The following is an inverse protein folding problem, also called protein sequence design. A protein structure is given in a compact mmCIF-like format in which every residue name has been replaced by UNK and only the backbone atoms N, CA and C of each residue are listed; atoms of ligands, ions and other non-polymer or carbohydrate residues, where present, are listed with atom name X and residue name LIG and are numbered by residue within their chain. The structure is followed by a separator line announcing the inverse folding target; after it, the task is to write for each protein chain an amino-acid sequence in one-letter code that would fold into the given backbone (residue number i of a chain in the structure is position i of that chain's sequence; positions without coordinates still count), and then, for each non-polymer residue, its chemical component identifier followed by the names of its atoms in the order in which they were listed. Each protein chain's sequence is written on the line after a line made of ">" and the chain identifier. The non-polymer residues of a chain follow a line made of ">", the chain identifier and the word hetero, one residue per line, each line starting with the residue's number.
data_IF_268476878083
#
_entry.id   IF_268476878083
#
_cell.length_a   1.000
_cell.length_b   1.000
_cell.length_c   1.000
_cell.angle_alpha   90.00
_cell.angle_beta   90.00
_cell.angle_gamma   90.00
#
_symmetry.space_group_name_H-M   'P 1'
#
loop_
_entity.id
_entity.type
_entity.pdbx_description
1 polymer ?
#
# COMPACT_ATOMS: atom_id res chain seq x y z
N UNK A 1 19.70 -1.95 10.10
CA UNK A 1 18.26 -1.99 11.15
C UNK A 1 17.63 -3.00 10.71
N UNK A 2 17.55 -3.61 9.54
CA UNK A 2 16.92 -5.09 9.70
C UNK A 2 17.88 -6.06 9.33
N UNK A 3 17.99 -6.98 10.21
CA UNK A 3 18.99 -8.09 9.40
C UNK A 3 18.14 -8.92 8.32
N UNK A 4 19.44 -9.52 7.13
CA UNK A 4 18.46 -9.82 5.84
C UNK A 4 18.19 -10.94 5.89
N UNK A 5 18.33 -12.10 7.29
CA UNK A 5 17.42 -13.21 7.84
C UNK A 5 16.13 -12.99 7.49
N UNK A 6 15.57 -11.75 8.47
CA UNK A 6 14.15 -11.19 8.77
C UNK A 6 13.78 -10.66 8.31
N UNK A 7 14.26 -9.97 6.56
CA UNK A 7 13.28 -9.24 5.83
C UNK A 7 12.36 -10.07 5.42
N UNK A 8 12.36 -10.86 4.72
CA UNK A 8 11.43 -12.02 3.71
C UNK A 8 10.59 -12.38 4.65
N UNK A 9 10.58 -12.74 6.03
CA UNK A 9 9.38 -13.10 7.05
C UNK A 9 8.12 -12.35 6.91
N UNK A 10 9.60 -10.90 7.52
CA UNK A 10 8.43 -9.70 7.92
C UNK A 10 7.58 -9.36 6.76
N UNK A 11 8.43 -9.25 5.58
CA UNK A 11 7.61 -8.54 3.96
C UNK A 11 5.97 -9.34 4.37
N UNK A 12 6.24 -11.04 4.13
CA UNK A 12 5.16 -11.86 4.19
C UNK A 12 4.53 -11.20 4.83
N UNK A 13 4.51 -11.37 6.37
CA UNK A 13 3.74 -10.97 7.80
C UNK A 13 2.79 -9.46 7.18
N UNK A 14 3.65 -8.57 6.78
CA UNK A 14 3.17 -7.60 6.53
C UNK A 14 2.26 -7.61 5.33
N UNK A 15 2.33 -8.00 4.03
CA UNK A 15 1.36 -8.39 2.72
C UNK A 15 0.12 -9.06 3.57
N UNK A 16 0.24 -10.15 4.39
CA UNK A 16 -0.99 -10.97 4.62
C UNK A 16 -1.53 -10.15 5.92
N UNK A 17 -0.78 -9.20 6.50
CA UNK A 17 -1.78 -8.34 7.41
C UNK A 17 -2.20 -7.16 6.94
N UNK A 18 -1.84 -6.51 5.47
CA UNK A 18 -2.12 -5.75 4.43
C UNK A 18 -3.89 -6.19 4.13
N UNK A 19 -3.52 -8.06 3.36
CA UNK A 19 -4.62 -8.11 2.15
C UNK A 19 -5.88 -8.66 3.45
N UNK A 20 -5.69 -9.01 4.34
CA UNK A 20 -6.28 -9.19 5.45
C UNK A 20 -8.26 -7.92 6.14
N UNK A 21 -9.19 -8.74 5.20
CA UNK A 21 -10.41 -8.49 5.60
C UNK A 21 -11.48 -9.12 6.05
N UNK A 22 -12.70 -8.70 6.57
CA UNK A 22 -13.48 -9.75 7.59
C UNK A 22 -14.41 -10.22 6.51
N UNK A 23 -14.38 -9.73 5.20
CA UNK A 23 -15.05 -10.01 4.50
C UNK A 23 -14.15 -11.40 3.12
N UNK A 24 -13.33 -12.04 3.50
CA UNK A 24 -12.58 -12.72 2.90
C UNK A 24 -12.23 -14.03 3.75
N UNK A 25 -12.50 -15.20 3.42
CA UNK A 25 -12.51 -16.18 4.61
C UNK A 25 -10.87 -16.56 4.67
N UNK A 26 -10.42 -16.76 6.09
CA UNK A 26 -9.01 -16.88 6.32
C UNK A 26 -8.97 -16.84 8.00
N UNK A 27 -7.65 -17.22 8.32
CA UNK A 27 -7.32 -17.01 9.71
C UNK A 27 -7.17 -15.42 10.31
N UNK A 28 -8.14 -14.78 10.49
CA UNK A 28 -8.55 -13.34 10.96
C UNK A 28 -9.49 -13.28 12.04
N UNK A 29 -9.95 -12.52 12.93
CA UNK A 29 -10.79 -11.62 13.86
C UNK A 29 -12.31 -11.20 12.53
N UNK A 30 -13.45 -11.43 13.01
CA UNK A 30 -14.33 -11.28 12.36
C UNK A 30 -14.74 -9.41 12.42
N UNK A 31 -13.42 -8.79 13.29
CA UNK A 31 -14.05 -7.05 12.93
C UNK A 31 -12.44 -6.32 12.59
N UNK A 32 -12.46 -5.19 11.97
CA UNK A 32 -11.41 -4.46 11.49
C UNK A 32 -10.63 -4.56 12.49
N UNK A 33 -11.17 -3.59 13.79
CA UNK A 33 -10.22 -3.94 15.22
C UNK A 33 -9.54 -4.78 15.75
N UNK A 34 -10.26 -6.38 15.83
CA UNK A 34 -9.82 -7.77 15.88
C UNK A 34 -8.72 -8.08 14.88
N UNK A 35 -8.80 -7.43 13.63
CA UNK A 35 -7.74 -8.08 12.88
C UNK A 35 -6.65 -7.30 13.17
N UNK A 36 -6.32 -5.78 13.43
CA UNK A 36 -5.30 -5.15 13.89
C UNK A 36 -4.77 -5.55 15.12
N UNK A 37 -5.11 -5.26 16.07
CA UNK A 37 -5.21 -6.00 17.36
C UNK A 37 -4.25 -7.66 16.73
N UNK A 38 -4.89 -8.45 16.29
CA UNK A 38 -3.97 -9.66 16.03
C UNK A 38 -2.64 -9.44 15.37
N UNK A 39 -2.92 -8.30 14.00
CA UNK A 39 -1.69 -8.51 13.12
C UNK A 39 -0.39 -7.12 14.61
N UNK A 40 -0.83 -6.09 15.02
CA UNK A 40 -0.14 -5.66 15.96
C UNK A 40 0.94 -6.66 16.45
N UNK A 41 -0.05 -8.12 17.51
CA UNK A 41 0.23 -8.97 18.20
C UNK A 41 1.34 -9.87 17.42
N UNK A 42 1.16 -10.18 16.37
CA UNK A 42 1.55 -10.62 15.42
C UNK A 42 3.10 -10.27 15.22
N UNK A 43 2.88 -9.42 14.58
CA UNK A 43 4.42 -8.48 14.44
C UNK A 43 5.24 -7.96 15.32
N UNK A 44 4.81 -7.84 16.43
CA UNK A 44 5.77 -7.67 17.95
C UNK A 44 6.06 -8.89 18.43
N UNK A 45 5.47 -9.79 18.54
CA UNK A 45 6.08 -10.94 19.24
C UNK A 45 7.04 -11.54 18.45
N UNK A 46 6.88 -11.49 17.08
CA UNK A 46 7.77 -12.04 16.31
C UNK A 46 9.35 -10.74 16.49
N UNK A 47 9.09 -9.52 16.58
CA UNK A 47 10.33 -8.75 16.47
C UNK A 47 10.85 -9.02 18.00
N UNK A 48 9.95 -8.89 19.13
CA UNK A 48 10.67 -9.16 20.46
C UNK A 48 11.20 -10.67 20.43
N UNK A 49 10.77 -11.95 20.01
CA UNK A 49 11.44 -13.19 20.44
C UNK A 49 12.84 -12.79 19.32
N UNK A 50 13.45 -12.18 18.46
CA UNK A 50 14.25 -12.36 17.43
C UNK A 50 14.83 -10.69 18.14
N UNK A 51 14.57 -10.02 19.24
CA UNK A 51 15.55 -8.95 19.44
C UNK A 51 15.48 -8.02 18.21
N UNK A 52 14.57 -7.75 17.71
CA UNK A 52 14.03 -6.24 16.91
C UNK A 52 13.62 -5.76 17.00
N UNK A 53 13.73 -4.62 17.76
CA UNK A 53 13.48 -3.41 18.96
C UNK A 53 13.53 -2.69 17.72
N UNK A 54 14.57 -2.52 16.45
CA UNK A 54 14.52 -1.10 16.05
C UNK A 54 13.52 -1.25 14.75
N UNK A 55 13.53 -2.67 14.24
CA UNK A 55 12.35 -2.93 13.25
C UNK A 55 10.86 -2.60 13.83
N UNK A 56 10.93 -3.08 14.99
CA UNK A 56 9.57 -2.48 15.73
C UNK A 56 9.34 -1.05 15.56
N UNK A 57 9.95 -0.36 16.16
CA UNK A 57 9.65 0.98 16.17
C UNK A 57 9.66 1.33 15.30
N UNK A 58 10.33 1.05 14.16
CA UNK A 58 10.27 1.68 12.06
C UNK A 58 8.61 1.13 12.14
N UNK A 59 8.28 0.14 12.16
CA UNK A 59 7.56 -0.19 11.53
C UNK A 59 5.89 -0.05 12.28
N UNK A 60 6.31 0.47 13.56
CA UNK A 60 4.72 1.22 14.15
C UNK A 60 5.07 2.53 13.60
N UNK A 61 6.19 3.31 13.82
CA UNK A 61 5.60 4.50 13.25
C UNK A 61 5.56 4.65 11.75
N UNK A 62 5.30 3.86 10.82
CA UNK A 62 4.93 3.89 9.78
C UNK A 62 3.96 2.86 9.26
N UNK A 63 3.49 1.68 9.91
CA UNK A 63 2.35 1.11 9.35
C UNK A 63 1.56 0.54 10.58
N UNK A 64 2.08 0.72 11.77
CA UNK A 64 1.10 -0.51 12.84
C UNK A 64 -0.20 0.76 13.82
N UNK A 65 0.59 1.82 13.77
CA UNK A 65 0.56 3.16 14.68
C UNK A 65 -1.46 3.23 13.97
N UNK A 66 -2.32 3.30 14.88
CA UNK A 66 -3.27 3.97 14.31
C UNK A 66 -3.62 4.64 13.44
N UNK A 67 -3.20 6.05 13.00
CA UNK A 67 -3.33 6.86 12.29
C UNK A 67 -2.50 6.41 10.99
N UNK A 68 -1.67 5.77 10.85
CA UNK A 68 -0.66 4.88 9.84
C UNK A 68 -1.80 3.79 9.33
N UNK A 69 -2.57 2.78 10.25
CA UNK A 69 -3.59 1.64 9.96
C UNK A 69 -4.49 1.87 8.99
N UNK A 70 -4.96 3.17 9.60
CA UNK A 70 -6.03 3.66 8.52
C UNK A 70 -5.82 4.08 7.46
N UNK A 71 -4.35 4.27 6.40
CA UNK A 71 -3.82 4.34 5.37
C UNK A 71 -3.66 3.43 4.44
N UNK A 72 -3.47 2.16 5.42
CA UNK A 72 -2.86 1.21 4.24
C UNK A 72 -3.65 -0.29 4.45
N UNK A 73 -4.03 -0.42 5.68
CA UNK A 73 -4.83 -1.77 6.14
C UNK A 73 -6.27 -2.05 5.15
N UNK A 74 -6.66 -2.89 4.45
CA UNK A 74 -7.61 -3.01 3.56
C UNK A 74 -8.57 -3.20 4.37
N UNK A 75 -8.86 -3.80 6.14
CA UNK A 75 -9.85 -3.87 6.85
C UNK A 75 -10.40 -3.04 7.38
N UNK A 76 -10.42 -2.00 7.52
CA UNK A 76 -10.46 -0.66 7.92
C UNK A 76 -11.46 -0.09 6.97
N UNK A 77 -11.74 -0.51 5.22
CA UNK A 77 -12.51 -0.20 4.80
C UNK A 77 -13.72 -1.00 4.61
N UNK A 78 -15.27 -1.20 4.70
CA UNK A 78 -16.23 -2.04 4.20
C UNK A 78 -16.03 -2.58 3.29
N UNK A 79 -15.43 -2.08 2.17
CA UNK A 79 -15.66 -2.60 0.81
C UNK A 79 -14.41 -3.23 0.24
N UNK A 80 -14.27 -4.38 -0.24
CA UNK A 80 -12.88 -4.79 -0.95
C UNK A 80 -12.81 -4.47 -2.58
N UNK A 81 -11.71 -3.42 -2.99
CA UNK A 81 -11.77 -3.17 -4.29
C UNK A 81 -11.19 -4.43 -5.18
N UNK A 82 -12.14 -4.85 -6.26
CA UNK A 82 -12.35 -5.63 -7.46
C UNK A 82 -11.08 -5.74 -8.18
N UNK A 83 -10.66 -4.36 -7.97
CA UNK A 83 -9.17 -3.74 -9.22
C UNK A 83 -8.07 -3.40 -7.99
N UNK A 84 -6.89 -3.77 -7.99
CA UNK A 84 -5.69 -3.14 -7.24
C UNK A 84 -5.38 -1.93 -7.88
N UNK A 85 -5.66 -1.04 -6.97
CA UNK A 85 -4.77 0.47 -6.85
C UNK A 85 -3.93 0.54 -8.09
N UNK A 86 -2.92 -0.72 -8.20
CA UNK A 86 -1.62 -0.87 -9.04
C UNK A 86 -2.35 -1.02 -10.61
N UNK A 87 -3.11 -1.66 -10.78
CA UNK A 87 -3.74 -2.13 -11.95
C UNK A 87 -4.49 -0.53 -12.77
N UNK A 88 -5.35 0.03 -11.87
CA UNK A 88 -5.62 1.28 -12.76
C UNK A 88 -5.07 2.26 -12.91
N UNK A 89 -3.46 2.84 -11.34
CA UNK A 89 -2.68 3.30 -11.74
C UNK A 89 -1.46 3.03 -13.16
N UNK A 90 -1.07 1.97 -12.98
CA UNK A 90 -0.30 1.25 -14.55
C UNK A 90 -1.12 1.05 -15.52
N UNK A 91 -2.86 1.23 -15.90
CA UNK A 91 -3.52 1.71 -16.88
C UNK A 91 -3.08 2.98 -17.36
N UNK A 92 -3.40 4.11 -16.41
CA UNK A 92 -3.42 5.38 -16.06
C UNK A 92 -2.22 5.67 -17.01
N UNK A 93 -1.23 5.13 -16.66
CA UNK A 93 0.15 5.64 -16.72
C UNK A 93 0.69 4.98 -18.25
N UNK A 94 0.46 3.95 -18.36
CA UNK A 94 0.09 3.70 -19.90
C UNK A 94 -0.83 4.07 -21.18
N UNK A 95 -1.60 4.70 -20.92
CA UNK A 95 -2.11 5.53 -21.17
C UNK A 95 -1.65 7.08 -21.63
N UNK A 96 -0.80 7.51 -20.32
CA UNK A 96 -0.02 9.01 -20.57
C UNK A 96 1.21 8.88 -21.72
N UNK A 97 1.76 7.61 -21.29
CA UNK A 97 2.84 7.04 -21.89
C UNK A 97 2.81 6.81 -23.11
N UNK A 98 1.72 6.04 -24.06
CA UNK A 98 1.26 5.96 -25.14
C UNK A 98 0.89 6.94 -25.93
N UNK A 99 0.08 8.05 -25.43
CA UNK A 99 -0.55 9.16 -25.99
C UNK A 99 -0.14 10.61 -25.89
N UNK A 100 0.55 10.94 -24.97
CA UNK A 100 1.51 11.64 -24.66
C UNK A 100 3.20 11.86 -24.96
N UNK A 101 3.91 10.89 -24.22
CA UNK A 101 5.26 10.78 -23.98
C UNK A 101 5.74 10.31 -24.97
N UNK A 102 5.63 9.25 -26.13
CA UNK A 102 5.83 8.40 -27.37
C UNK A 102 7.19 9.02 -28.14
N UNK A 103 6.95 10.27 -28.44
CA UNK A 103 7.76 10.98 -29.08
C UNK A 103 9.27 11.53 -28.01
N UNK A 104 9.06 11.45 -27.05
CA UNK A 104 9.76 12.21 -25.75
C UNK A 104 10.72 11.16 -25.47
N UNK A 105 12.03 11.33 -25.87
CA UNK A 105 13.47 10.41 -25.08
C UNK A 105 13.29 11.08 -23.75
N UNK A 106 12.84 10.47 -22.82
CA UNK A 106 13.35 11.08 -21.52
C UNK A 106 12.58 12.30 -20.59
N UNK A 107 11.18 12.23 -21.07
CA UNK A 107 10.87 13.41 -20.50
C UNK A 107 11.35 14.06 -19.11
N UNK A 108 10.96 15.27 -18.97
CA UNK A 108 11.37 15.59 -18.07
C UNK A 108 10.31 16.01 -16.82
N UNK A 109 10.24 15.86 -15.62
CA UNK A 109 9.05 16.07 -15.04
C UNK A 109 8.45 16.93 -15.47
N UNK A 110 9.02 18.54 -15.20
CA UNK A 110 7.67 19.25 -15.53
C UNK A 110 6.88 19.39 -16.89
N UNK A 111 7.26 18.77 -17.78
CA UNK A 111 6.90 18.67 -19.03
C UNK A 111 5.41 17.81 -18.51
N UNK A 112 5.93 16.43 -18.00
CA UNK A 112 4.51 15.26 -17.18
C UNK A 112 4.03 16.09 -16.82
N UNK A 113 4.36 17.18 -15.78
CA UNK A 113 3.52 17.81 -14.67
C UNK A 113 2.34 18.42 -15.87
N UNK A 114 2.72 19.51 -16.64
CA UNK A 114 2.19 20.20 -17.79
C UNK A 114 1.31 19.58 -18.93
N UNK A 115 1.79 17.99 -19.24
CA UNK A 115 0.64 17.09 -19.81
C UNK A 115 -0.48 16.68 -19.04
N UNK A 116 -0.08 16.51 -17.75
CA UNK A 116 -1.39 16.45 -16.74
C UNK A 116 -2.18 17.37 -16.41
N UNK A 117 -1.51 18.75 -16.27
CA UNK A 117 -2.89 19.65 -15.91
C UNK A 117 -3.18 20.39 -16.81
N UNK A 118 -2.47 20.37 -18.01
CA UNK A 118 -3.37 20.96 -19.49
C UNK A 118 -3.68 20.44 -20.62
N UNK A 119 -3.17 18.73 -20.41
CA UNK A 119 -4.17 17.91 -21.60
C UNK A 119 -4.74 17.40 -21.14
N UNK A 120 -4.57 16.06 -19.63
CA UNK A 120 -5.26 15.53 -19.16
C UNK A 120 -6.07 15.62 -18.73
N UNK A 121 -6.32 16.87 -17.09
CA UNK A 121 -6.70 17.15 -16.94
C UNK A 121 -8.43 17.50 -17.29
N UNK A 122 -8.24 18.24 -18.37
CA UNK A 122 -9.57 19.08 -18.59
C UNK A 122 -10.30 17.89 -19.19
N UNK A 123 -9.72 16.31 -20.06
CA UNK A 123 -10.61 15.66 -20.45
C UNK A 123 -11.35 14.79 -19.32
N UNK A 124 -11.05 15.56 -17.90
CA UNK A 124 -11.93 14.68 -16.88
C UNK A 124 -13.34 15.79 -16.48
N UNK A 125 -12.85 16.85 -16.63
CA UNK A 125 -14.34 18.23 -16.81
C UNK A 125 -15.24 18.58 -17.66
N UNK A 126 -14.29 17.82 -19.43
CA UNK A 126 -15.94 18.10 -20.17
C UNK A 126 -16.48 16.91 -20.15
N UNK A 127 -17.35 16.94 -18.66
CA UNK A 127 -18.63 15.62 -18.83
C UNK A 127 -19.85 16.61 -19.28
#
# INVERSE_FOLDING_TARGET
>A
FCPAAYREPILTMIEHHYCTHPLLPGSSHPSPDGIKRWAVSQMYKFCVEHDLREVWAYLWENWYRSSRWELWARSVHPEIPILKTTMILESHWRRIKHDFLHHFHMPRCDLLAWILIVKLAPTYYRK
#
